data_IF_571343697176
#
_entry.id   IF_571343697176
#
_cell.length_a   1.000
_cell.length_b   1.000
_cell.length_c   1.000
_cell.angle_alpha   90.00
_cell.angle_beta   90.00
_cell.angle_gamma   90.00
#
_symmetry.space_group_name_H-M   'P 1'
#
loop_
_entity.id
_entity.type
_entity.pdbx_description
1 polymer ?
#
# COMPACT_ATOMS: atom_id res chain seq x y z
N UNK A 1 44.17 -40.93 68.54
CA UNK A 1 45.18 -41.89 67.80
C UNK A 1 44.58 -41.52 66.69
N UNK A 2 45.54 -41.48 65.06
CA UNK A 2 45.80 -41.06 64.08
C UNK A 2 44.85 -40.41 63.42
N UNK A 3 44.79 -39.63 62.55
CA UNK A 3 44.29 -39.09 61.05
C UNK A 3 44.93 -39.50 60.25
N UNK A 4 44.32 -39.80 59.55
CA UNK A 4 44.63 -39.63 57.82
C UNK A 4 44.14 -38.90 57.42
N UNK A 5 45.50 -38.11 56.30
CA UNK A 5 45.42 -36.80 55.46
C UNK A 5 44.63 -37.50 54.18
N UNK A 6 43.51 -36.95 53.57
CA UNK A 6 42.96 -36.85 52.21
C UNK A 6 42.86 -35.70 51.33
N UNK A 7 43.74 -36.10 50.45
CA UNK A 7 44.39 -35.07 49.22
C UNK A 7 43.35 -34.58 48.28
N UNK A 8 42.24 -33.45 48.32
CA UNK A 8 41.98 -32.92 47.51
C UNK A 8 42.33 -32.72 45.66
N UNK A 9 41.95 -33.20 45.08
CA UNK A 9 41.97 -33.04 43.82
C UNK A 9 41.39 -31.82 43.23
N UNK A 10 41.72 -30.85 42.75
CA UNK A 10 40.75 -29.98 41.90
C UNK A 10 40.78 -30.47 41.12
N UNK A 11 39.53 -30.80 40.41
CA UNK A 11 39.29 -31.21 39.03
C UNK A 11 38.60 -29.66 38.61
N UNK A 12 39.18 -28.80 37.76
CA UNK A 12 38.84 -27.93 36.70
C UNK A 12 38.14 -27.92 35.55
N UNK A 13 36.52 -27.94 36.36
CA UNK A 13 35.53 -27.89 34.87
C UNK A 13 35.30 -26.94 34.15
N UNK A 14 36.33 -26.76 33.33
CA UNK A 14 35.80 -25.92 31.97
C UNK A 14 34.30 -26.29 31.15
N UNK A 15 33.33 -25.29 32.04
CA UNK A 15 31.83 -25.53 31.33
C UNK A 15 31.94 -24.04 30.13
N UNK A 16 32.41 -25.25 29.46
CA UNK A 16 31.96 -25.01 27.60
C UNK A 16 30.60 -24.13 27.32
N UNK A 17 30.70 -22.49 27.75
CA UNK A 17 29.34 -21.66 26.94
C UNK A 17 29.09 -21.51 26.20
N UNK A 18 28.61 -22.61 25.51
CA UNK A 18 28.11 -22.99 23.92
C UNK A 18 27.49 -21.67 24.34
N UNK A 19 27.75 -20.59 23.64
CA UNK A 19 26.93 -19.49 23.20
C UNK A 19 26.68 -19.47 21.62
N UNK A 20 24.98 -19.85 21.83
CA UNK A 20 24.26 -19.92 20.84
C UNK A 20 24.62 -18.37 20.33
N UNK A 21 25.27 -18.15 19.09
CA UNK A 21 25.34 -17.30 18.50
C UNK A 21 23.74 -16.75 17.89
N UNK A 22 23.58 -15.43 17.75
CA UNK A 22 22.12 -15.01 17.50
C UNK A 22 22.77 -14.72 15.59
N UNK A 23 21.12 -15.85 15.42
CA UNK A 23 21.06 -16.47 14.14
C UNK A 23 21.69 -15.17 12.78
N UNK A 24 22.55 -15.03 12.49
CA UNK A 24 22.83 -14.11 11.59
C UNK A 24 22.05 -13.21 11.00
N UNK A 25 21.58 -12.03 10.45
CA UNK A 25 21.37 -11.83 9.43
C UNK A 25 22.17 -12.16 8.51
N UNK A 26 21.18 -12.54 7.38
CA UNK A 26 22.05 -13.10 6.24
C UNK A 26 21.96 -12.33 5.19
N UNK A 27 23.34 -11.00 5.46
CA UNK A 27 23.64 -10.26 4.87
C UNK A 27 24.26 -10.53 3.40
N UNK A 28 23.97 -11.26 2.83
CA UNK A 28 24.54 -11.98 2.02
C UNK A 28 23.50 -11.71 0.79
N UNK A 29 21.85 -12.70 0.58
CA UNK A 29 21.37 -13.00 -0.18
C UNK A 29 20.76 -11.53 -0.46
N UNK A 30 20.71 -11.28 -2.27
CA UNK A 30 19.49 -10.28 -2.58
C UNK A 30 18.63 -10.76 -3.38
N UNK A 31 17.34 -9.90 -3.48
CA UNK A 31 16.29 -10.25 -4.69
C UNK A 31 16.84 -9.56 -6.06
N UNK A 32 16.51 -9.92 -6.93
CA UNK A 32 15.85 -9.13 -8.03
C UNK A 32 14.98 -9.67 -8.72
N UNK A 33 14.27 -8.46 -8.86
CA UNK A 33 12.71 -8.95 -9.91
C UNK A 33 12.58 -7.84 -10.68
N UNK A 34 12.28 -8.34 -11.88
CA UNK A 34 12.34 -7.82 -13.51
C UNK A 34 10.91 -7.79 -13.26
N UNK A 35 10.45 -6.32 -13.10
CA UNK A 35 8.96 -5.90 -13.77
C UNK A 35 8.36 -5.38 -14.54
N UNK A 36 7.65 -6.06 -15.29
CA UNK A 36 7.33 -5.53 -16.69
C UNK A 36 5.93 -4.62 -16.54
N UNK A 37 5.66 -3.52 -17.11
CA UNK A 37 4.61 -2.48 -17.23
C UNK A 37 3.47 -3.28 -18.15
N UNK A 38 2.30 -3.48 -17.45
CA UNK A 38 1.15 -4.15 -18.17
C UNK A 38 0.46 -2.79 -19.45
N UNK A 39 1.26 -1.69 -19.71
CA UNK A 39 1.09 -0.72 -20.46
C UNK A 39 2.44 -0.64 -22.01
N UNK A 40 2.27 -1.39 -23.11
CA UNK A 40 3.28 -1.10 -24.07
C UNK A 40 3.87 0.33 -24.39
N UNK A 41 2.97 0.86 -24.02
CA UNK A 41 3.60 2.41 -24.68
C UNK A 41 3.76 3.61 -23.92
N UNK A 42 4.40 3.17 -22.71
CA UNK A 42 4.85 3.36 -21.50
C UNK A 42 5.91 4.44 -21.66
N UNK A 43 5.19 5.96 -21.62
CA UNK A 43 6.11 7.05 -22.02
C UNK A 43 7.73 6.88 -20.89
N UNK A 44 8.61 7.57 -21.16
CA UNK A 44 10.09 7.42 -20.63
C UNK A 44 9.87 8.17 -19.44
N UNK A 45 8.98 9.62 -19.49
CA UNK A 45 8.92 10.39 -17.98
C UNK A 45 7.47 9.14 -17.24
N UNK A 46 6.64 8.52 -17.78
CA UNK A 46 5.79 7.84 -16.88
C UNK A 46 7.06 6.42 -16.38
N UNK A 47 7.76 5.85 -17.04
CA UNK A 47 8.74 4.84 -16.40
C UNK A 47 10.04 5.42 -15.51
N UNK A 48 10.06 6.75 -15.73
CA UNK A 48 11.13 6.93 -14.58
C UNK A 48 10.38 7.49 -13.03
N UNK A 49 9.32 8.11 -13.67
CA UNK A 49 8.19 8.25 -11.89
C UNK A 49 7.87 7.13 -11.19
N UNK A 50 7.76 5.56 -12.17
CA UNK A 50 7.37 4.26 -11.79
C UNK A 50 8.43 4.08 -11.08
N UNK A 51 10.00 3.98 -11.67
CA UNK A 51 11.00 3.60 -10.57
C UNK A 51 11.55 4.34 -9.69
N UNK A 52 10.57 5.68 -9.14
CA UNK A 52 10.73 6.45 -8.31
C UNK A 52 9.89 5.90 -7.22
N UNK A 53 8.44 5.70 -7.26
CA UNK A 53 7.80 5.06 -6.69
C UNK A 53 8.23 3.88 -5.83
N UNK A 54 8.45 2.54 -6.98
CA UNK A 54 9.14 1.70 -6.66
C UNK A 54 10.08 1.81 -5.75
N UNK A 55 10.97 2.13 -6.14
CA UNK A 55 12.40 2.67 -4.61
C UNK A 55 11.67 3.24 -3.30
N UNK A 56 10.54 4.18 -3.43
CA UNK A 56 10.41 4.34 -1.99
C UNK A 56 9.34 3.48 -1.51
N UNK A 57 8.40 2.68 -2.14
CA UNK A 57 7.88 1.28 -1.81
C UNK A 57 8.15 0.54 -0.94
N UNK A 58 9.80 0.13 -1.79
CA UNK A 58 10.68 -1.00 -1.02
C UNK A 58 11.09 -0.54 -0.03
N UNK A 59 11.65 0.53 0.24
CA UNK A 59 12.37 1.39 1.23
C UNK A 59 11.46 1.72 2.44
N UNK A 60 10.07 1.91 2.33
CA UNK A 60 9.57 2.01 2.93
C UNK A 60 8.80 0.32 3.97
N UNK A 61 8.96 -0.53 2.86
CA UNK A 61 8.41 -1.94 3.41
C UNK A 61 9.87 -2.46 3.90
N UNK A 62 10.93 -1.58 4.63
CA UNK A 62 11.74 -2.37 4.55
C UNK A 62 12.98 -2.98 4.03
N UNK A 63 12.94 -3.21 2.97
CA UNK A 63 13.83 -3.36 2.25
C UNK A 63 15.63 -2.76 2.49
N UNK A 64 16.78 -3.22 2.26
CA UNK A 64 17.78 -3.04 2.51
C UNK A 64 18.75 -3.18 1.04
N UNK A 65 19.62 -1.95 1.54
CA UNK A 65 20.42 -2.23 0.09
C UNK A 65 19.44 -1.90 -1.57
N UNK A 66 18.52 -1.41 -1.61
CA UNK A 66 17.37 -0.92 -2.58
C UNK A 66 18.24 -0.46 -3.93
N UNK A 67 18.14 -1.10 -5.05
CA UNK A 67 18.30 -0.51 -6.00
C UNK A 67 17.78 -0.76 -7.57
N UNK A 68 16.97 0.00 -7.82
CA UNK A 68 16.00 0.56 -9.22
C UNK A 68 16.07 0.91 -10.55
N UNK A 69 16.19 -0.01 -11.55
CA UNK A 69 17.03 0.45 -12.39
C UNK A 69 15.60 0.26 -13.70
N UNK A 70 15.73 1.30 -14.51
CA UNK A 70 15.07 1.03 -16.11
C UNK A 70 15.83 -0.05 -16.66
N UNK A 71 15.13 -0.81 -17.18
CA UNK A 71 15.69 -2.09 -18.23
C UNK A 71 14.76 -1.97 -19.78
N UNK A 72 15.51 -1.31 -20.70
CA UNK A 72 14.53 -0.97 -21.90
C UNK A 72 13.54 0.12 -21.79
N UNK A 73 12.62 -0.30 -22.66
CA UNK A 73 10.92 0.52 -22.82
C UNK A 73 10.09 0.73 -21.45
N UNK A 74 10.07 -0.76 -21.18
CA UNK A 74 8.62 -0.52 -20.25
C UNK A 74 9.52 -2.11 -19.16
N UNK A 75 10.29 -2.03 -18.81
CA UNK A 75 10.32 -2.56 -17.62
C UNK A 75 11.59 -2.04 -16.77
N UNK A 76 11.52 -2.48 -15.32
CA UNK A 76 11.87 -1.98 -14.57
C UNK A 76 12.79 -2.97 -13.45
N UNK A 77 14.08 -3.50 -13.14
CA UNK A 77 14.94 -4.35 -12.79
C UNK A 77 15.20 -3.79 -11.05
N UNK A 78 13.99 -4.12 -10.22
CA UNK A 78 14.95 -3.70 -8.99
C UNK A 78 15.65 -4.91 -8.24
N UNK A 79 16.60 -4.22 -7.22
CA UNK A 79 17.49 -5.42 -6.21
C UNK A 79 17.30 -4.78 -4.74
N UNK A 80 16.78 -5.59 -4.29
CA UNK A 80 17.13 -5.44 -2.64
C UNK A 80 17.68 -6.58 -2.12
N UNK A 81 17.76 -6.37 -0.36
CA UNK A 81 18.37 -7.06 0.46
C UNK A 81 17.09 -6.94 1.49
N UNK A 82 17.44 -8.14 2.62
CA UNK A 82 16.47 -8.48 3.93
C UNK A 82 15.11 -8.98 3.75
N UNK A 83 14.37 -9.67 2.75
CA UNK A 83 13.28 -9.99 2.32
C UNK A 83 13.09 -11.67 2.56
N UNK A 84 12.89 -12.25 3.77
CA UNK A 84 12.49 -13.52 3.37
C UNK A 84 11.12 -14.37 2.63
N UNK A 85 10.41 -13.23 2.60
CA UNK A 85 9.49 -13.38 1.93
C UNK A 85 8.79 -12.09 0.45
N UNK A 86 9.07 -12.51 -0.47
CA UNK A 86 8.75 -11.30 -1.68
C UNK A 86 7.25 -11.90 -2.02
N UNK A 87 6.04 -12.16 -1.60
CA UNK A 87 5.17 -11.87 -2.10
C UNK A 87 4.60 -10.50 -1.24
N UNK A 88 4.35 -10.07 -0.44
CA UNK A 88 3.85 -8.44 -0.13
C UNK A 88 4.24 -7.42 -0.69
N UNK A 89 5.54 -7.74 -0.76
CA UNK A 89 6.99 -6.83 -1.91
C UNK A 89 6.10 -6.86 -3.31
N UNK A 90 5.85 -8.30 -3.47
CA UNK A 90 5.80 -8.02 -5.26
C UNK A 90 4.34 -7.33 -5.29
N UNK A 91 3.27 -7.59 -4.16
CA UNK A 91 1.89 -7.03 -4.51
C UNK A 91 1.85 -5.80 -4.21
N UNK A 92 3.04 -4.90 -3.12
CA UNK A 92 2.74 -3.46 -3.23
C UNK A 92 4.02 -2.72 -4.42
N UNK A 93 4.46 -2.91 -4.54
CA UNK A 93 5.24 -2.83 -5.97
C UNK A 93 4.75 -3.24 -7.47
N UNK A 94 3.79 -4.02 -6.94
CA UNK A 94 2.92 -4.08 -8.89
C UNK A 94 1.47 -3.50 -9.32
N UNK A 95 1.15 -2.94 -7.96
CA UNK A 95 -0.41 -2.05 -8.01
C UNK A 95 -0.18 -0.51 -8.22
N UNK A 96 -0.70 0.09 -9.03
CA UNK A 96 -0.58 1.72 -9.17
C UNK A 96 -0.99 2.17 -7.91
N UNK A 97 -2.01 1.84 -7.38
CA UNK A 97 -2.24 2.18 -5.62
C UNK A 97 -3.01 3.69 -6.07
N UNK A 98 -3.87 4.14 -6.97
CA UNK A 98 -4.77 5.52 -7.37
C UNK A 98 -5.71 5.83 -6.86
N UNK A 99 -5.68 5.68 -5.42
CA UNK A 99 -6.40 6.09 -4.50
C UNK A 99 -7.54 7.80 -4.69
N UNK A 100 -8.90 7.30 -5.51
CA UNK A 100 -9.41 8.78 -5.36
C UNK A 100 -10.96 9.27 -4.45
N UNK A 101 -11.31 10.43 -4.31
CA UNK A 101 -12.75 10.43 -3.69
C UNK A 101 -13.61 11.45 -4.85
N UNK A 102 -14.50 10.53 -4.70
CA UNK A 102 -15.69 10.59 -5.86
C UNK A 102 -17.50 11.33 -5.05
N UNK A 103 -18.23 12.03 -5.44
CA UNK A 103 -19.10 12.38 -5.46
C UNK A 103 -20.20 11.11 -5.97
N UNK A 104 -20.78 10.81 -4.91
CA UNK A 104 -22.17 9.51 -5.66
C UNK A 104 -22.89 10.27 -6.21
N UNK A 105 -23.13 10.05 -7.26
CA UNK A 105 -24.16 10.44 -8.45
C UNK A 105 -26.06 9.61 -8.10
N UNK A 106 -26.72 10.11 -6.95
CA UNK A 106 -27.23 10.20 -6.43
C UNK A 106 -29.19 9.97 -7.59
N UNK A 107 -28.64 10.85 -8.64
CA UNK A 107 -29.26 10.57 -9.64
C UNK A 107 -29.70 9.67 -10.43
N UNK A 108 -28.98 8.66 -10.45
CA UNK A 108 -28.78 7.30 -10.95
C UNK A 108 -28.90 6.35 -10.36
N UNK A 109 -30.15 5.50 -10.46
CA UNK A 109 -30.61 4.43 -9.57
C UNK A 109 -29.90 3.35 -9.58
N UNK A 110 -29.64 2.61 -8.42
CA UNK A 110 -28.97 1.11 -8.54
C UNK A 110 -29.11 0.44 -9.64
N UNK A 111 -29.78 0.12 -9.83
CA UNK A 111 -30.36 -0.66 -10.98
C UNK A 111 -29.76 -0.43 -12.57
N UNK A 112 -29.87 0.69 -12.82
CA UNK A 112 -29.38 1.29 -14.02
C UNK A 112 -27.67 1.26 -13.75
N UNK A 113 -26.63 2.02 -12.93
CA UNK A 113 -25.25 1.83 -12.44
C UNK A 113 -24.96 0.14 -12.68
N UNK A 114 -26.01 -1.07 -12.13
CA UNK A 114 -25.81 -2.31 -12.39
C UNK A 114 -25.82 -2.30 -13.95
N UNK A 115 -27.15 -1.87 -14.42
CA UNK A 115 -26.80 -1.82 -16.02
C UNK A 115 -25.98 -1.42 -16.91
N UNK A 116 -24.99 -0.43 -16.45
CA UNK A 116 -24.08 -0.23 -16.84
C UNK A 116 -24.52 1.04 -17.89
N UNK A 117 -25.45 1.25 -16.94
CA UNK A 117 -26.35 2.93 -17.56
C UNK A 117 -25.77 3.91 -16.96
N UNK A 118 -25.15 4.96 -17.25
CA UNK A 118 -24.41 6.31 -16.81
C UNK A 118 -24.99 7.85 -17.52
N UNK A 119 -25.41 8.60 -17.03
CA UNK A 119 -25.81 9.87 -17.90
C UNK A 119 -24.46 10.45 -18.21
N UNK A 120 -23.95 11.35 -19.09
CA UNK A 120 -23.28 12.16 -19.29
C UNK A 120 -22.92 13.24 -18.30
N UNK A 121 -21.43 13.21 -17.52
CA UNK A 121 -20.52 13.45 -16.49
C UNK A 121 -20.82 12.43 -15.60
N UNK A 122 -21.65 11.34 -15.73
CA UNK A 122 -20.97 10.43 -14.67
C UNK A 122 -20.45 9.56 -15.35
N UNK A 123 -19.49 8.26 -14.10
CA UNK A 123 -19.23 7.48 -14.29
C UNK A 123 -19.16 6.52 -13.47
N UNK A 124 -19.28 5.26 -14.00
CA UNK A 124 -19.31 4.05 -12.87
C UNK A 124 -18.25 3.26 -12.51
N UNK A 125 -18.27 3.04 -11.36
CA UNK A 125 -16.94 2.86 -10.36
C UNK A 125 -17.50 0.75 -10.05
N UNK A 126 -16.86 -0.01 -10.14
CA UNK A 126 -17.15 -1.55 -9.77
C UNK A 126 -17.29 -1.24 -8.19
N UNK A 127 -18.10 -2.24 -7.87
CA UNK A 127 -18.28 -2.45 -6.18
C UNK A 127 -17.46 -3.94 -6.20
N UNK A 128 -16.86 -3.77 -4.87
CA UNK A 128 -16.36 -5.69 -4.97
C UNK A 128 -17.12 -5.99 -4.29
N UNK A 129 -17.43 -7.58 -3.91
CA UNK A 129 -18.26 -8.37 -3.50
C UNK A 129 -20.09 -8.04 -3.99
N UNK A 130 -20.65 -7.67 -4.67
CA UNK A 130 -21.54 -7.05 -4.91
C UNK A 130 -22.37 -7.83 -6.32
N UNK A 131 -20.97 -8.66 -6.92
CA UNK A 131 -21.42 -9.33 -7.80
C UNK A 131 -20.63 -8.55 -9.34
N UNK A 132 -21.07 -9.27 -10.45
CA UNK A 132 -20.59 -8.66 -11.93
C UNK A 132 -21.54 -7.33 -12.01
N UNK A 133 -22.45 -6.81 -11.45
CA UNK A 133 -23.06 -6.03 -11.67
C UNK A 133 -23.02 -4.91 -10.68
N UNK A 134 -22.68 -5.07 -9.79
CA UNK A 134 -21.90 -4.25 -8.51
C UNK A 134 -21.14 -2.95 -8.93
N UNK A 135 -22.35 -2.28 -8.92
CA UNK A 135 -21.42 -0.87 -9.53
C UNK A 135 -21.87 0.41 -8.48
N UNK A 136 -21.77 1.44 -8.81
CA UNK A 136 -21.77 2.80 -8.38
C UNK A 136 -21.70 3.70 -9.37
N UNK A 137 -22.81 4.73 -9.50
CA UNK A 137 -22.51 5.93 -10.44
C UNK A 137 -22.09 7.70 -9.41
N UNK A 138 -20.57 7.41 -10.08
CA UNK A 138 -20.13 9.17 -9.71
C UNK A 138 -19.84 9.80 -10.34
N UNK A 139 -19.77 11.39 -9.95
CA UNK A 139 -19.46 12.45 -10.71
C UNK A 139 -18.37 12.80 -11.45
N UNK A 140 -18.20 13.33 -12.72
CA UNK A 140 -17.04 13.04 -13.81
C UNK A 140 -15.81 13.36 -13.29
N UNK A 141 -15.53 14.02 -11.94
CA UNK A 141 -14.32 13.98 -11.59
C UNK A 141 -13.92 13.98 -10.08
N UNK A 142 -13.03 13.14 -9.60
CA UNK A 142 -12.76 13.02 -7.97
C UNK A 142 -12.55 14.64 -7.37
N UNK A 143 -13.15 14.26 -5.76
CA UNK A 143 -12.90 15.75 -5.21
C UNK A 143 -11.23 15.89 -5.12
N UNK A 144 -10.70 14.61 -3.96
CA UNK A 144 -9.19 15.01 -4.69
C UNK A 144 -8.64 13.35 -5.17
N UNK A 145 -7.35 13.49 -5.08
CA UNK A 145 -6.73 12.07 -5.38
C UNK A 145 -5.42 11.85 -4.79
N UNK A 146 -5.64 10.61 -5.03
CA UNK A 146 -3.87 10.42 -4.43
C UNK A 146 -2.55 11.44 -4.73
N UNK A 147 -2.95 12.20 -5.83
CA UNK A 147 -1.61 13.33 -5.45
C UNK A 147 -1.68 14.73 -4.31
N UNK A 148 -2.40 14.27 -4.02
CA UNK A 148 -2.73 15.25 -3.27
C UNK A 148 -2.70 14.72 -1.66
N UNK A 149 -2.66 13.85 -1.38
CA UNK A 149 -1.89 12.95 -0.07
C UNK A 149 -0.81 13.62 0.41
N UNK A 150 -0.27 13.49 1.11
CA UNK A 150 1.13 13.77 1.51
C UNK A 150 1.67 13.08 2.44
N UNK A 151 0.65 12.57 3.54
CA UNK A 151 0.75 11.28 4.33
C UNK A 151 -0.06 10.17 4.69
N UNK A 152 0.04 8.89 4.80
CA UNK A 152 -0.82 7.82 5.22
C UNK A 152 -0.39 6.75 6.49
N UNK A 153 -1.06 6.38 6.94
CA UNK A 153 -0.74 5.51 8.12
C UNK A 153 -1.95 4.69 8.81
N UNK A 154 -0.91 3.47 8.71
CA UNK A 154 -2.28 2.53 9.27
C UNK A 154 -2.80 2.89 10.95
N UNK A 155 -3.81 3.06 11.08
CA UNK A 155 -4.54 3.20 12.41
C UNK A 155 -5.61 2.06 12.86
N UNK A 156 -6.48 2.61 13.74
CA UNK A 156 -7.24 1.58 14.31
C UNK A 156 -8.61 2.70 14.75
N UNK A 157 -10.31 2.23 14.03
CA UNK A 157 -10.87 2.90 14.65
C UNK A 157 -11.31 2.70 15.81
N UNK A 158 -12.81 3.50 16.55
CA UNK A 158 -12.75 3.16 17.89
C UNK A 158 -13.14 1.83 18.38
N UNK A 159 -13.85 0.83 17.28
CA UNK A 159 -14.03 -0.60 17.59
C UNK A 159 -12.67 -1.28 17.39
N UNK A 160 -11.83 -0.54 17.21
CA UNK A 160 -10.42 -1.43 17.24
C UNK A 160 -10.08 -2.20 15.94
N UNK A 161 -10.98 -1.48 14.71
CA UNK A 161 -10.81 -2.54 13.65
C UNK A 161 -9.26 -1.26 12.64
N UNK A 162 -8.73 -1.91 11.79
CA UNK A 162 -7.69 -1.37 10.86
C UNK A 162 -8.31 -0.32 10.14
N UNK A 163 -7.80 0.89 9.86
CA UNK A 163 -7.88 1.62 9.51
C UNK A 163 -6.74 2.19 8.54
N UNK A 164 -7.02 3.05 7.63
CA UNK A 164 -6.07 3.87 6.52
C UNK A 164 -6.16 5.38 7.07
N UNK A 165 -5.44 6.05 8.13
CA UNK A 165 -5.26 7.40 8.00
C UNK A 165 -4.86 8.43 6.92
N UNK A 166 -5.36 9.24 6.33
CA UNK A 166 -4.86 10.28 5.44
C UNK A 166 -4.54 11.65 5.79
N UNK A 167 -3.61 12.01 5.10
CA UNK A 167 -3.51 13.40 5.58
C UNK A 167 -3.32 14.31 4.10
N UNK A 168 -3.72 15.08 3.65
CA UNK A 168 -4.05 15.79 1.98
C UNK A 168 -3.10 16.94 2.39
N UNK A 169 -2.14 17.36 0.93
CA UNK A 169 -2.43 18.53 1.02
C UNK A 169 -2.71 19.97 1.00
N UNK A 170 -2.06 21.16 1.10
CA UNK A 170 -3.13 22.13 1.35
C UNK A 170 -4.02 22.64 0.09
N UNK A 171 -4.26 22.56 -0.48
CA UNK A 171 -5.06 22.37 -1.77
C UNK A 171 -6.25 21.45 -1.63
N UNK A 172 -5.74 20.44 -1.02
CA UNK A 172 -6.30 18.86 -1.19
C UNK A 172 -7.34 19.33 -0.16
N UNK A 173 -6.89 19.63 1.31
CA UNK A 173 -7.34 19.95 2.33
C UNK A 173 -8.56 20.99 2.03
N UNK A 174 -8.63 22.01 1.08
CA UNK A 174 -9.51 22.88 0.67
C UNK A 174 -10.63 22.48 -0.28
N UNK A 175 -9.97 21.56 -0.92
CA UNK A 175 -11.01 21.01 -1.62
C UNK A 175 -12.04 20.13 -1.06
N UNK A 176 -11.37 19.06 -0.17
CA UNK A 176 -12.29 18.04 0.60
C UNK A 176 -12.96 18.69 1.28
N UNK A 177 -12.77 19.74 1.82
CA UNK A 177 -13.61 20.88 3.00
C UNK A 177 -14.49 21.52 2.58
N UNK A 178 -14.59 22.34 1.47
CA UNK A 178 -15.22 22.50 0.48
C UNK A 178 -16.27 21.79 0.18
N UNK A 179 -15.71 20.44 -0.49
CA UNK A 179 -16.54 18.85 -1.26
C UNK A 179 -17.60 18.73 0.03
N UNK A 180 -17.39 18.09 1.17
CA UNK A 180 -17.95 17.72 2.36
C UNK A 180 -18.80 18.88 3.18
N UNK A 181 -18.34 19.95 3.02
CA UNK A 181 -19.47 20.90 3.76
C UNK A 181 -20.48 21.36 2.46
N UNK A 182 -20.43 20.81 1.34
CA UNK A 182 -21.75 21.36 0.06
C UNK A 182 -22.16 20.22 0.23
N UNK A 183 -21.84 19.10 0.93
CA UNK A 183 -22.42 17.62 0.34
C UNK A 183 -22.74 17.39 1.71
N UNK A 184 -22.99 17.58 3.17
CA UNK A 184 -23.39 16.91 4.15
C UNK A 184 -24.66 15.87 3.99
N UNK A 185 -24.76 15.24 4.38
CA UNK A 185 -26.08 14.07 4.04
C UNK A 185 -25.74 13.27 2.83
N UNK A 186 -25.00 13.24 1.95
CA UNK A 186 -24.62 12.96 0.75
C UNK A 186 -23.48 11.97 0.56
N UNK A 187 -23.56 10.48 0.02
CA UNK A 187 -22.74 9.45 0.41
C UNK A 187 -21.47 10.03 -0.66
N UNK A 188 -20.51 9.75 -0.52
CA UNK A 188 -18.98 9.72 -1.46
C UNK A 188 -18.38 8.38 -1.20
N UNK A 189 -18.21 7.93 -2.20
CA UNK A 189 -17.09 7.04 -2.76
C UNK A 189 -15.71 7.18 -2.53
N UNK A 190 -15.22 6.55 -1.78
CA UNK A 190 -13.34 6.46 -1.80
C UNK A 190 -13.55 5.22 -3.05
N UNK A 191 -12.11 5.22 -3.90
CA UNK A 191 -12.32 4.14 -4.74
C UNK A 191 -10.31 3.75 -4.82
N UNK A 192 -10.19 2.81 -4.98
CA UNK A 192 -8.72 2.34 -5.00
C UNK A 192 -8.76 2.06 -6.84
N UNK A 193 -7.98 2.32 -7.31
CA UNK A 193 -7.53 1.51 -8.84
C UNK A 193 -9.08 1.52 -9.72
N UNK A 194 -10.08 2.26 -9.51
CA UNK A 194 -11.27 1.92 -9.83
C UNK A 194 -12.09 1.29 -9.12
N UNK A 195 -11.84 0.84 -7.91
CA UNK A 195 -12.67 -0.24 -7.06
C UNK A 195 -13.12 0.60 -6.02
N UNK A 196 -14.67 0.65 -5.86
CA UNK A 196 -14.79 1.32 -4.90
C UNK A 196 -14.23 0.43 -3.63
N UNK A 197 -13.89 0.90 -2.43
CA UNK A 197 -13.71 0.40 -1.35
C UNK A 197 -14.34 0.64 0.32
N UNK A 198 -15.24 1.67 -0.39
CA UNK A 198 -16.45 2.37 0.63
C UNK A 198 -17.13 3.49 0.26
N UNK A 199 -18.29 3.55 0.56
CA UNK A 199 -18.71 4.57 0.11
C UNK A 199 -19.74 5.37 1.11
N UNK A 200 -19.29 5.89 2.36
CA UNK A 200 -19.77 5.98 3.82
C UNK A 200 -21.17 7.74 3.14
N UNK A 201 -21.70 8.07 4.26
CA UNK A 201 -22.12 9.22 3.99
C UNK A 201 -21.24 10.23 4.70
N UNK A 202 -21.70 11.29 4.36
CA UNK A 202 -20.95 12.48 4.65
C UNK A 202 -21.55 13.08 5.92
N UNK A 203 -21.29 12.59 7.24
CA UNK A 203 -21.97 12.84 8.53
C UNK A 203 -21.59 14.31 8.89
N UNK A 204 -20.57 15.03 8.67
CA UNK A 204 -20.30 16.38 8.54
C UNK A 204 -19.16 17.16 8.12
N UNK A 205 -18.74 18.46 8.00
CA UNK A 205 -17.76 18.99 7.27
C UNK A 205 -16.14 18.56 7.74
N UNK A 206 -15.33 18.09 6.62
CA UNK A 206 -14.17 17.00 6.76
C UNK A 206 -13.25 18.72 7.00
N UNK A 207 -13.07 19.25 7.71
CA UNK A 207 -11.97 20.47 7.61
C UNK A 207 -10.75 20.71 7.87
N UNK A 208 -10.27 19.41 8.69
CA UNK A 208 -9.03 19.77 9.26
C UNK A 208 -7.84 18.98 7.78
N UNK A 209 -8.45 18.04 6.98
CA UNK A 209 -7.27 18.06 5.91
C UNK A 209 -6.82 16.56 6.26
N UNK A 210 -7.92 15.90 7.04
CA UNK A 210 -7.34 14.58 7.76
C UNK A 210 -8.78 13.68 6.84
N UNK A 211 -8.90 12.36 6.21
CA UNK A 211 -9.92 11.16 6.19
C UNK A 211 -9.37 10.21 6.83
N UNK A 212 -10.15 9.07 7.35
CA UNK A 212 -9.98 7.65 7.74
C UNK A 212 -10.98 6.77 6.83
N UNK A 213 -10.29 6.04 6.06
CA UNK A 213 -10.71 4.50 5.32
C UNK A 213 -10.62 3.66 6.26
N UNK A 214 -12.02 3.10 6.19
CA UNK A 214 -12.19 1.92 6.96
C UNK A 214 -12.57 1.38 5.70
N UNK A 215 -12.79 -0.41 5.97
CA UNK A 215 -13.07 -1.49 4.98
C UNK A 215 -12.14 -2.60 5.92
N UNK A 216 -12.96 -4.03 4.53
CA UNK A 216 -12.34 -5.15 5.75
C UNK A 216 -10.98 -5.33 5.39
N UNK A 217 -10.29 -4.50 6.43
CA UNK A 217 -8.78 -4.37 6.80
C UNK A 217 -8.15 -5.20 7.35
N UNK A 218 -7.04 -5.95 7.80
CA UNK A 218 -6.04 -6.69 8.43
C UNK A 218 -5.14 -5.45 8.49
N UNK A 219 -4.32 -5.49 9.78
CA UNK A 219 -3.55 -4.74 10.25
C UNK A 219 -2.16 -4.81 9.13
N UNK A 220 -2.43 -5.88 8.40
CA UNK A 220 -1.37 -6.14 6.99
C UNK A 220 -1.54 -5.12 6.11
N UNK A 221 -2.62 -5.70 5.42
CA UNK A 221 -3.45 -5.21 4.13
C UNK A 221 -3.74 -3.40 4.36
N UNK A 222 -4.14 -3.10 5.47
CA UNK A 222 -4.06 -1.48 6.08
C UNK A 222 -2.61 -1.04 6.24
N UNK A 223 -1.46 -1.37 6.65
CA UNK A 223 0.24 -1.36 6.52
C UNK A 223 0.28 -0.87 4.88
N UNK A 224 0.09 -1.74 4.30
CA UNK A 224 0.36 -2.12 3.04
C UNK A 224 -0.22 -0.85 1.92
N UNK A 225 -1.48 -0.52 1.94
CA UNK A 225 -2.18 0.04 1.50
C UNK A 225 -1.45 1.76 2.00
N UNK A 226 -1.58 2.15 2.77
CA UNK A 226 -0.31 3.47 3.37
C UNK A 226 0.62 3.24 3.27
N UNK A 227 1.59 2.59 2.56
CA UNK A 227 2.76 2.79 2.66
C UNK A 227 2.38 3.13 0.64
N UNK A 228 1.72 2.01 0.16
CA UNK A 228 1.43 2.40 -1.16
C UNK A 228 0.60 4.05 -1.52
N UNK A 229 -0.19 4.14 -0.59
CA UNK A 229 -0.40 5.56 -0.91
C UNK A 229 0.95 7.03 -0.39
N UNK A 230 1.36 6.73 1.30
CA UNK A 230 2.53 7.61 0.77
C UNK A 230 3.55 7.70 0.14
N UNK A 231 3.58 6.13 -0.81
CA UNK A 231 4.86 6.43 -1.73
C UNK A 231 4.17 7.06 -2.69
N UNK A 232 3.43 7.32 -3.65
CA UNK A 232 2.47 7.36 -4.64
C UNK A 232 2.05 6.48 -5.75
N UNK A 233 1.13 7.01 -6.03
CA UNK A 233 0.84 6.20 -7.51
C UNK A 233 1.66 5.61 -8.52
N UNK A 234 1.77 4.87 -8.97
CA UNK A 234 2.26 4.28 -10.42
C UNK A 234 1.50 4.04 -11.39
N UNK A 235 2.04 5.29 -12.37
CA UNK A 235 1.57 5.41 -13.67
C UNK A 235 0.65 4.62 -14.33
N UNK A 236 0.86 3.30 -13.82
CA UNK A 236 0.18 1.81 -14.46
C UNK A 236 0.82 0.82 -13.40
N UNK A 237 -0.01 -0.26 -13.89
CA UNK A 237 0.54 -1.91 -12.72
C UNK A 237 1.74 -2.18 -13.25
N UNK A 238 2.35 -2.83 -12.81
CA UNK A 238 3.10 -3.70 -12.72
C UNK A 238 3.30 -5.18 -12.39
N UNK A 239 3.84 -5.93 -13.62
CA UNK A 239 4.09 -7.77 -13.41
C UNK A 239 5.45 -7.78 -13.25
N UNK A 240 5.58 -8.64 -12.40
CA UNK A 240 6.88 -9.63 -11.99
C UNK A 240 6.89 -10.71 -12.58
N UNK A 241 7.95 -10.35 -13.95
CA UNK A 241 8.04 -11.86 -15.04
C UNK A 241 9.11 -12.80 -14.97
N UNK A 242 10.24 -11.87 -13.83
CA UNK A 242 11.58 -12.46 -13.58
C UNK A 242 11.53 -12.42 -11.68
N UNK A 243 11.99 -13.60 -11.06
CA UNK A 243 12.41 -13.40 -9.70
C UNK A 243 13.45 -14.07 -9.52
N UNK A 244 14.69 -13.63 -9.32
CA UNK A 244 15.67 -14.15 -8.59
C UNK A 244 16.98 -14.23 -7.34
N UNK A 245 16.98 -15.17 -6.63
CA UNK A 245 18.19 -14.68 -5.55
C UNK A 245 19.71 -14.81 -6.05
N UNK A 246 20.30 -13.61 -5.77
CA UNK A 246 21.60 -13.07 -5.82
C UNK A 246 22.29 -13.37 -4.78
N UNK A 247 23.39 -14.22 -4.91
CA UNK A 247 24.31 -14.30 -3.62
C UNK A 247 25.20 -13.04 -3.98
N UNK A 248 25.72 -12.54 -2.99
CA UNK A 248 26.69 -11.06 -2.85
C UNK A 248 28.14 -12.32 -3.05
#
# INVERSE_FOLDING_TARGET
MLKPVVTAILGLLLMGSSGALPAGCDRGERVQLLLEAKRRDASGQAMDKAREVIERRLGAAGASDVTVVRQGPNRILATFGGARDTGPIKALIGRSARLDFWLVDTSVAPGQAAAGEAPPGSRLLAVPGDGPDGRIAVRGRPIVNGTMIVDAQQSFDMSGQPTVTLRFDPPGTRRFARATSANVGRPFAIALDDAVLSAPNINEPILGGEAMISGDFTVESARELAIALRSGALPFDFVVVEERVVKR
#
